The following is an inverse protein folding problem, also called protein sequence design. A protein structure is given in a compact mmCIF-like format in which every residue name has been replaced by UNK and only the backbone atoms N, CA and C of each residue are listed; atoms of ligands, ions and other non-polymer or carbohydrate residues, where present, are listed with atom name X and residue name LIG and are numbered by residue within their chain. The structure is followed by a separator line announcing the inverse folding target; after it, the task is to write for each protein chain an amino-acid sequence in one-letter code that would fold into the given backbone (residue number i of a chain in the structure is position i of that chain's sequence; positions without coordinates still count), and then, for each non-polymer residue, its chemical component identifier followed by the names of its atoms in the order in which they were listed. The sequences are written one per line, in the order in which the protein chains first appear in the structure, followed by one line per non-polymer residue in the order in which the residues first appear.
data_IF_051655790468
#
_entry.id   IF_051655790468
#
_cell.length_a   1.000
_cell.length_b   1.000
_cell.length_c   1.000
_cell.angle_alpha   90.00
_cell.angle_beta   90.00
_cell.angle_gamma   90.00
#
_symmetry.space_group_name_H-M   'P 1'
#
loop_
_entity.id
_entity.type
_entity.pdbx_description
1 polymer ?
#
# COMPACT_ATOMS: atom_id res chain seq x y z
N UNK A 1 -40.83 30.94 -8.80
CA UNK A 1 -40.39 30.13 -9.71
C UNK A 1 -38.34 30.45 -9.90
N UNK A 2 -38.38 31.42 -10.55
CA UNK A 2 -37.79 31.65 -10.97
C UNK A 2 -36.40 31.46 -9.76
N UNK A 3 -36.74 32.49 -8.77
CA UNK A 3 -35.58 32.45 -7.61
C UNK A 3 -35.15 31.10 -7.14
N UNK A 4 -36.24 30.40 -7.27
CA UNK A 4 -35.83 28.80 -6.67
C UNK A 4 -34.71 28.17 -7.46
N UNK A 5 -35.44 28.35 -9.13
CA UNK A 5 -34.12 27.96 -9.94
C UNK A 5 -33.13 28.62 -9.91
N UNK A 6 -32.58 29.72 -9.98
CA UNK A 6 -31.53 30.71 -9.28
C UNK A 6 -30.77 29.84 -8.31
N UNK A 7 -31.81 29.56 -7.61
CA UNK A 7 -31.27 28.71 -6.08
C UNK A 7 -30.38 27.70 -6.27
N UNK A 8 -31.27 26.67 -7.16
CA UNK A 8 -30.55 25.38 -7.65
C UNK A 8 -29.79 25.15 -8.74
N UNK A 9 -29.53 26.07 -9.47
CA UNK A 9 -28.32 26.61 -10.09
C UNK A 9 -26.88 26.51 -9.79
N UNK A 10 -27.33 27.83 -8.67
CA UNK A 10 -26.12 27.88 -7.91
C UNK A 10 -25.63 26.83 -6.82
N UNK A 11 -26.58 25.41 -6.15
CA UNK A 11 -25.87 24.97 -5.22
C UNK A 11 -25.39 23.64 -6.20
N UNK A 12 -26.22 23.06 -7.82
CA UNK A 12 -25.52 22.17 -8.39
C UNK A 12 -23.83 23.24 -8.51
N UNK A 13 -23.74 24.38 -9.32
CA UNK A 13 -22.59 25.24 -9.67
C UNK A 13 -21.01 24.89 -8.42
N UNK A 14 -21.73 25.52 -7.40
CA UNK A 14 -21.21 25.16 -6.37
C UNK A 14 -20.58 23.80 -5.88
N UNK A 15 -21.28 22.59 -6.59
CA UNK A 15 -21.31 21.23 -6.14
C UNK A 15 -20.27 20.82 -7.20
N UNK A 16 -20.55 20.97 -8.73
CA UNK A 16 -20.01 21.14 -9.44
C UNK A 16 -18.20 21.30 -9.32
N UNK A 17 -18.34 22.64 -8.93
CA UNK A 17 -16.79 23.29 -8.49
C UNK A 17 -16.11 22.56 -7.78
N UNK A 18 -16.95 21.50 -6.40
CA UNK A 18 -15.92 20.96 -5.39
C UNK A 18 -15.57 19.72 -5.94
N UNK A 19 -16.44 19.24 -7.11
CA UNK A 19 -16.27 17.88 -7.25
C UNK A 19 -14.81 18.26 -8.42
N UNK A 20 -14.74 19.42 -9.47
CA UNK A 20 -14.15 19.76 -9.99
C UNK A 20 -12.65 19.88 -9.39
N UNK A 21 -12.55 20.58 -8.11
CA UNK A 21 -10.81 21.03 -7.71
C UNK A 21 -10.86 19.31 -6.24
N UNK A 22 -11.60 18.93 -6.07
CA UNK A 22 -11.74 17.26 -5.82
C UNK A 22 -10.90 16.40 -6.87
N UNK A 23 -11.23 16.70 -8.12
CA UNK A 23 -10.53 16.11 -9.21
C UNK A 23 -9.29 16.18 -9.18
N UNK A 24 -8.87 17.62 -9.29
CA UNK A 24 -6.97 17.64 -9.24
C UNK A 24 -6.93 17.47 -8.47
N UNK A 25 -6.70 17.88 -7.05
CA UNK A 25 -6.54 17.61 -5.70
C UNK A 25 -6.39 16.39 -5.50
N UNK A 26 -6.73 15.17 -5.76
CA UNK A 26 -6.47 13.90 -5.69
C UNK A 26 -5.10 13.40 -5.20
N UNK A 27 -4.24 13.53 -6.08
CA UNK A 27 -2.97 13.14 -5.23
C UNK A 27 -2.68 13.73 -4.42
N UNK A 28 -2.51 14.83 -3.82
CA UNK A 28 -2.89 15.48 -2.18
C UNK A 28 -3.45 15.24 -1.45
N UNK A 29 -4.90 14.50 -1.72
CA UNK A 29 -5.86 13.99 -0.81
C UNK A 29 -5.41 12.64 -0.58
N UNK A 30 -4.46 11.90 -1.22
CA UNK A 30 -4.51 10.32 -1.19
C UNK A 30 -3.18 10.19 -0.69
N UNK A 31 -1.98 11.18 -1.08
CA UNK A 31 -0.86 10.87 -0.68
C UNK A 31 -0.13 11.78 -0.05
N UNK A 32 0.06 11.35 1.08
CA UNK A 32 0.88 12.38 1.82
C UNK A 32 2.22 11.85 2.72
N UNK A 33 3.34 12.47 1.81
CA UNK A 33 4.91 12.01 1.50
C UNK A 33 5.25 12.99 2.83
N UNK A 34 6.24 12.93 3.53
CA UNK A 34 7.24 13.22 4.12
C UNK A 34 8.29 13.44 3.11
N UNK A 35 8.81 14.49 2.79
CA UNK A 35 9.99 14.53 2.08
C UNK A 35 11.28 14.56 2.87
N UNK A 36 12.45 13.32 2.18
CA UNK A 36 13.71 13.64 3.03
C UNK A 36 14.69 14.66 2.01
N UNK A 37 15.44 15.17 2.62
CA UNK A 37 17.13 15.58 2.08
C UNK A 37 17.74 14.39 1.29
N UNK A 38 18.28 14.55 0.08
CA UNK A 38 19.10 13.08 -0.35
C UNK A 38 20.30 12.91 0.42
N UNK A 39 20.82 13.49 1.20
CA UNK A 39 21.39 13.46 2.70
C UNK A 39 21.24 12.73 3.73
N UNK A 40 20.14 12.95 3.90
CA UNK A 40 19.53 12.38 4.66
C UNK A 40 20.19 11.07 5.57
N UNK A 41 20.52 10.59 6.58
CA UNK A 41 20.42 9.41 7.20
C UNK A 41 19.80 9.06 8.07
N UNK A 42 19.60 7.96 7.37
CA UNK A 42 18.57 6.99 8.75
C UNK A 42 18.86 6.46 9.64
N UNK A 43 18.61 6.40 10.86
CA UNK A 43 19.08 5.68 12.41
C UNK A 43 17.89 4.76 12.44
N UNK A 44 18.46 3.69 11.52
CA UNK A 44 17.54 1.96 12.34
C UNK A 44 18.69 1.52 13.06
N UNK A 45 18.31 0.48 14.10
CA UNK A 45 19.36 -0.46 14.33
C UNK A 45 19.93 -1.40 13.84
N UNK A 46 19.35 -1.66 12.38
CA UNK A 46 19.63 -2.68 11.56
C UNK A 46 20.20 -2.14 10.67
N UNK A 47 21.28 -2.68 9.49
CA UNK A 47 22.17 -2.46 8.47
C UNK A 47 21.04 -2.38 7.74
N UNK A 48 21.45 -1.28 6.91
CA UNK A 48 20.68 -1.43 5.32
C UNK A 48 21.82 -0.57 4.19
N UNK A 49 21.17 -1.33 2.47
CA UNK A 49 21.85 -0.69 1.67
C UNK A 49 21.06 0.10 0.78
N UNK A 50 21.64 1.66 0.50
CA UNK A 50 20.41 2.89 -0.04
C UNK A 50 20.99 2.34 -1.39
N UNK A 51 19.22 2.48 -2.28
CA UNK A 51 19.85 2.13 -3.94
C UNK A 51 18.45 3.16 -4.03
N UNK A 52 19.24 3.18 -5.29
CA UNK A 52 18.20 4.78 -6.49
C UNK A 52 18.13 4.17 -7.48
N UNK A 53 16.78 3.74 -7.58
CA UNK A 53 16.74 2.51 -9.26
C UNK A 53 15.78 3.78 -10.33
N UNK A 54 16.27 3.90 -11.50
CA UNK A 54 15.86 4.53 -12.87
C UNK A 54 14.60 3.92 -13.03
N UNK A 55 13.22 4.48 -12.52
CA UNK A 55 11.70 3.82 -13.44
C UNK A 55 11.14 4.80 -14.41
N UNK A 56 12.34 5.86 -14.92
CA UNK A 56 12.40 6.47 -15.79
C UNK A 56 13.40 7.69 -16.51
N UNK A 57 13.40 7.93 -17.05
CA UNK A 57 14.41 9.33 -17.75
C UNK A 57 14.73 10.24 -16.30
N UNK A 58 15.88 9.98 -15.67
CA UNK A 58 16.00 10.96 -14.80
C UNK A 58 15.14 10.98 -13.32
N UNK A 59 14.55 9.77 -13.50
CA UNK A 59 13.65 9.73 -11.98
C UNK A 59 13.65 8.58 -11.44
N UNK A 60 14.30 8.43 -10.28
CA UNK A 60 14.70 7.43 -9.38
C UNK A 60 13.79 7.32 -8.38
N UNK A 61 12.97 6.23 -7.98
CA UNK A 61 13.20 5.16 -6.33
C UNK A 61 13.88 5.24 -5.80
N UNK A 62 13.91 5.95 -4.84
CA UNK A 62 14.80 5.53 -3.33
C UNK A 62 14.43 4.35 -2.54
N UNK A 63 15.20 3.32 -2.77
CA UNK A 63 14.57 1.79 -1.51
C UNK A 63 15.85 1.77 -0.59
N UNK A 64 15.54 0.72 0.32
CA UNK A 64 16.42 0.51 1.57
C UNK A 64 16.15 -1.36 1.45
N UNK A 65 17.16 -2.13 1.38
CA UNK A 65 17.45 -3.04 1.54
C UNK A 65 18.18 -3.59 2.74
N UNK A 66 17.34 -4.29 3.86
CA UNK A 66 17.92 -4.64 4.77
C UNK A 66 17.90 -6.08 4.53
N UNK A 67 19.02 -6.69 5.13
CA UNK A 67 19.77 -7.89 4.41
C UNK A 67 19.76 -9.28 5.97
N UNK A 68 19.32 -9.90 5.86
CA UNK A 68 19.03 -11.13 7.08
C UNK A 68 20.38 -11.99 7.07
N UNK A 69 21.64 -12.05 7.89
CA UNK A 69 22.28 -13.04 8.11
C UNK A 69 21.72 -14.68 7.47
N UNK A 70 22.24 -15.37 6.72
CA UNK A 70 22.09 -16.55 5.88
C UNK A 70 19.83 -16.73 5.34
N UNK A 71 20.06 -15.25 4.38
CA UNK A 71 18.95 -14.96 4.66
C UNK A 71 17.54 -16.08 3.58
N UNK A 72 16.95 -16.51 3.87
CA UNK A 72 15.59 -17.89 3.61
C UNK A 72 14.77 -17.10 2.25
N UNK A 73 15.16 -15.86 1.88
CA UNK A 73 14.22 -15.06 1.04
C UNK A 73 13.69 -13.78 1.53
N UNK A 74 13.04 -12.50 0.65
CA UNK A 74 12.69 -11.62 0.91
C UNK A 74 11.35 -11.30 1.01
N UNK A 75 10.88 -10.28 1.77
CA UNK A 75 9.77 -9.33 1.87
C UNK A 75 9.66 -7.55 1.33
N UNK A 76 9.00 -8.06 0.43
CA UNK A 76 8.99 -7.05 -0.81
C UNK A 76 7.95 -6.38 -0.23
N UNK A 77 7.88 -4.88 0.69
CA UNK A 77 7.11 -4.24 1.15
C UNK A 77 6.68 -3.29 0.42
N UNK A 78 5.18 -2.89 0.46
CA UNK A 78 4.61 -2.26 -0.14
C UNK A 78 3.28 -1.16 1.10
N UNK A 79 4.17 -0.06 1.45
CA UNK A 79 4.32 0.51 3.02
C UNK A 79 2.61 1.82 1.91
N UNK A 80 2.12 2.24 3.09
CA UNK A 80 1.19 3.42 3.36
C UNK A 80 1.60 3.70 2.68
N UNK A 81 0.06 5.01 2.76
CA UNK A 81 0.03 6.66 1.92
C UNK A 81 0.68 7.69 2.40
N UNK A 82 1.18 7.67 3.63
CA UNK A 82 1.89 8.60 4.45
C UNK A 82 3.38 8.33 4.80
N UNK A 83 4.09 9.73 5.28
CA UNK A 83 5.09 9.48 5.69
C UNK A 83 6.47 9.09 4.77
N UNK A 84 7.45 8.61 5.04
CA UNK A 84 8.65 8.09 4.11
C UNK A 84 9.24 6.95 4.77
N UNK A 85 10.33 6.21 3.99
CA UNK A 85 11.28 4.59 4.63
C UNK A 85 11.60 4.76 5.95
N UNK A 86 11.87 6.96 6.40
CA UNK A 86 11.89 7.20 8.14
C UNK A 86 10.98 6.22 8.61
N UNK A 87 10.02 6.03 8.97
CA UNK A 87 8.71 6.04 9.31
C UNK A 87 9.29 3.95 9.45
N UNK A 88 8.88 3.46 8.21
CA UNK A 88 8.98 2.20 7.67
C UNK A 88 10.27 1.46 8.27
N UNK A 89 11.21 2.04 7.73
CA UNK A 89 12.41 0.89 8.27
C UNK A 89 12.91 0.55 9.12
N UNK A 90 11.77 0.63 10.97
CA UNK A 90 12.28 0.00 11.93
C UNK A 90 11.44 -1.04 12.02
N UNK A 91 10.54 -1.46 11.07
CA UNK A 91 9.65 -2.87 10.71
C UNK A 91 11.34 -3.93 10.10
N UNK A 92 12.48 -3.57 9.88
CA UNK A 92 13.47 -4.47 9.29
C UNK A 92 13.53 -5.59 10.44
N UNK A 93 13.55 -5.20 12.26
CA UNK A 93 14.31 -6.28 12.95
C UNK A 93 13.50 -7.49 12.89
N UNK A 94 12.15 -7.11 12.59
CA UNK A 94 10.84 -8.00 12.94
C UNK A 94 11.24 -9.22 11.62
N UNK A 95 11.50 -8.81 9.86
CA UNK A 95 11.71 -9.95 9.30
C UNK A 95 13.04 -10.35 9.32
N UNK A 96 14.36 -9.58 9.41
CA UNK A 96 15.77 -9.70 10.04
C UNK A 96 15.98 -11.12 11.33
N UNK A 97 15.18 -10.77 12.20
CA UNK A 97 15.16 -11.51 13.19
C UNK A 97 14.87 -13.28 12.66
N UNK A 98 13.52 -13.37 11.62
CA UNK A 98 12.87 -14.14 10.90
C UNK A 98 14.16 -14.80 9.93
N UNK A 99 14.81 -14.70 9.88
CA UNK A 99 16.04 -14.96 8.56
C UNK A 99 15.24 -14.45 6.98
N UNK A 100 14.66 -13.32 7.07
CA UNK A 100 14.27 -12.47 5.63
C UNK A 100 15.22 -11.42 5.44
N UNK A 101 15.66 -11.51 4.44
CA UNK A 101 15.11 -10.01 3.76
C UNK A 101 14.31 -9.12 3.85
N UNK A 102 14.50 -7.68 3.99
CA UNK A 102 13.60 -6.59 3.74
C UNK A 102 13.56 -5.51 2.69
N UNK A 103 13.19 -5.76 1.36
CA UNK A 103 13.10 -4.20 0.40
C UNK A 103 11.82 -3.62 0.91
N UNK A 104 12.02 -2.61 0.82
CA UNK A 104 11.06 -1.42 0.92
C UNK A 104 11.59 -0.18 -0.20
N UNK A 105 10.67 0.47 -0.63
CA UNK A 105 11.21 1.78 -1.49
C UNK A 105 10.05 2.83 -0.84
N UNK A 106 10.53 3.71 -1.00
CA UNK A 106 9.49 5.38 -1.27
C UNK A 106 8.91 5.42 -3.17
N UNK A 107 7.91 5.81 -2.56
CA UNK A 107 6.81 5.94 -4.13
C UNK A 107 7.47 7.47 -4.27
N UNK A 108 7.35 7.75 -5.28
CA UNK A 108 7.59 9.04 -6.31
C UNK A 108 7.15 10.71 -5.55
N UNK A 109 8.09 11.29 -5.16
CA UNK A 109 7.78 12.46 -4.12
C UNK A 109 7.86 12.00 -2.48
N UNK A 110 7.99 10.93 -2.48
CA UNK A 110 8.17 10.59 -0.77
C UNK A 110 9.40 10.21 -0.72
N UNK A 111 9.95 10.28 0.57
CA UNK A 111 11.29 10.29 0.98
C UNK A 111 12.21 11.19 0.60
N UNK A 112 13.61 10.30 -0.32
CA UNK A 112 14.52 10.37 -1.23
C UNK A 112 14.02 10.45 -2.65
N UNK A 113 12.99 10.16 -3.06
CA UNK A 113 12.49 9.50 -4.42
C UNK A 113 11.86 10.93 -5.07
N UNK A 114 12.36 10.52 -6.64
CA UNK A 114 12.53 11.98 -7.48
C UNK A 114 10.69 11.77 -7.87
N UNK A 115 10.28 13.13 -8.29
CA UNK A 115 9.11 12.73 -9.60
C UNK A 115 7.62 12.93 -8.09
N UNK A 116 6.86 12.71 -8.73
CA UNK A 116 5.50 13.01 -8.30
C UNK A 116 4.76 11.71 -9.07
N UNK A 117 4.13 11.43 -8.12
CA UNK A 117 2.46 10.32 -8.36
C UNK A 117 1.55 10.80 -9.40
N UNK A 118 1.46 10.59 -10.84
CA UNK A 118 0.54 11.04 -11.72
C UNK A 118 -0.63 10.59 -12.01
N UNK A 119 -0.58 9.33 -12.15
CA UNK A 119 -1.78 8.34 -12.52
C UNK A 119 -1.37 7.05 -11.49
N UNK A 120 -2.68 6.17 -11.47
CA UNK A 120 -2.43 4.66 -11.16
C UNK A 120 -1.68 3.72 -12.07
N UNK A 121 -1.93 4.27 -13.04
CA UNK A 121 -0.84 3.07 -14.17
C UNK A 121 0.43 3.26 -14.12
N UNK A 122 1.45 4.43 -13.54
CA UNK A 122 2.52 5.38 -13.38
C UNK A 122 2.63 4.49 -11.95
N UNK A 123 1.51 4.31 -10.80
CA UNK A 123 1.92 4.36 -9.63
C UNK A 123 2.58 2.50 -9.77
N UNK A 124 1.66 1.69 -10.44
CA UNK A 124 1.56 0.32 -10.33
C UNK A 124 2.94 0.01 -11.64
N UNK A 125 3.17 0.47 -12.60
CA UNK A 125 4.29 0.20 -12.97
C UNK A 125 5.65 0.70 -12.55
N UNK A 126 5.72 1.69 -11.57
CA UNK A 126 6.75 1.84 -10.79
C UNK A 126 6.84 0.65 -9.97
N UNK A 127 6.17 0.03 -8.79
CA UNK A 127 6.40 -0.64 -8.46
C UNK A 127 6.52 -2.18 -9.11
N UNK A 128 6.04 -2.77 -10.09
CA UNK A 128 6.45 -3.56 -10.98
C UNK A 128 7.90 -3.41 -11.39
N UNK A 129 8.05 -2.51 -11.57
CA UNK A 129 9.61 -2.63 -11.87
C UNK A 129 10.72 -2.66 -10.73
N UNK A 130 10.13 -2.14 -9.77
CA UNK A 130 10.68 -2.76 -8.08
C UNK A 130 10.72 -3.96 -8.35
N UNK A 131 9.63 -4.70 -8.77
CA UNK A 131 9.74 -6.36 -8.13
C UNK A 131 10.56 -6.77 -9.17
N UNK A 132 10.28 -6.12 -10.18
CA UNK A 132 11.23 -7.21 -11.51
C UNK A 132 12.59 -7.22 -10.75
N UNK A 133 13.54 -5.84 -10.32
CA UNK A 133 14.50 -5.70 -10.01
C UNK A 133 14.71 -6.71 -8.43
N UNK A 134 13.94 -6.85 -7.81
CA UNK A 134 14.06 -7.92 -6.59
C UNK A 134 14.09 -9.25 -7.06
N UNK A 135 13.46 -9.63 -8.73
CA UNK A 135 13.21 -11.58 -8.82
C UNK A 135 14.73 -10.98 -9.68
N UNK A 136 15.57 -10.19 -10.38
CA UNK A 136 16.98 -10.41 -10.41
C UNK A 136 17.82 -11.44 -9.92
N UNK A 137 17.30 -11.38 -8.54
CA UNK A 137 18.27 -11.75 -7.50
C UNK A 137 17.47 -13.23 -6.86
N UNK A 138 16.25 -12.87 -6.53
CA UNK A 138 15.64 -14.18 -6.12
C UNK A 138 14.45 -14.70 -6.94
N UNK A 139 14.38 -15.89 -6.92
CA UNK A 139 13.32 -16.70 -7.24
C UNK A 139 11.55 -15.81 -6.41
N UNK A 140 10.88 -16.26 -7.10
CA UNK A 140 9.35 -15.81 -7.33
C UNK A 140 8.73 -16.43 -5.92
N UNK A 141 9.53 -17.94 -5.59
CA UNK A 141 9.06 -18.46 -4.28
C UNK A 141 9.83 -18.42 -3.22
N UNK A 142 10.49 -17.08 -3.26
CA UNK A 142 11.52 -16.83 -2.07
C UNK A 142 11.26 -15.49 -1.93
N UNK A 143 10.16 -14.81 -2.74
CA UNK A 143 9.40 -13.43 -2.35
C UNK A 143 8.09 -13.30 -1.88
N UNK A 144 8.04 -12.90 -0.95
CA UNK A 144 6.27 -12.35 -0.44
C UNK A 144 6.23 -11.23 -0.03
N UNK A 145 4.73 -11.16 -0.80
CA UNK A 145 5.15 -9.68 -0.87
C UNK A 145 4.00 -9.24 0.27
N UNK A 146 4.27 -8.11 0.55
CA UNK A 146 3.20 -7.54 1.78
C UNK A 146 3.14 -5.86 1.52
N UNK A 147 1.70 -5.86 1.74
CA UNK A 147 1.37 -4.32 1.17
C UNK A 147 0.72 -3.92 2.54
N UNK A 148 0.46 -2.80 2.86
CA UNK A 148 -0.05 -1.60 4.29
C UNK A 148 -0.84 -0.72 3.79
N UNK A 149 -2.16 -0.77 3.91
CA UNK A 149 -3.08 0.16 3.54
C UNK A 149 -3.30 0.39 2.37
N UNK A 150 -2.89 1.50 1.61
CA UNK A 150 -2.95 2.11 0.24
C UNK A 150 -2.10 1.02 -0.11
N UNK A 151 -1.23 0.48 0.09
CA UNK A 151 -0.11 -0.39 -0.43
C UNK A 151 -0.85 -1.73 -1.11
N UNK A 152 -1.90 -2.49 0.04
CA UNK A 152 -2.40 -3.20 -0.18
C UNK A 152 -2.61 -4.06 -1.65
N UNK A 153 -3.26 -2.34 -2.56
CA UNK A 153 -3.63 -2.72 -4.03
C UNK A 153 -2.91 -2.94 -4.92
N UNK A 154 -1.57 -2.20 -4.50
CA UNK A 154 -0.21 -2.58 -5.60
C UNK A 154 0.89 -3.95 -5.18
N UNK A 155 0.35 -4.36 -3.73
CA UNK A 155 0.81 -5.40 -3.37
C UNK A 155 -0.44 -6.50 -4.36
N UNK A 156 -1.66 -6.80 -4.32
CA UNK A 156 -2.72 -7.91 -4.51
C UNK A 156 -2.03 -7.44 -6.21
N UNK A 157 -1.76 -6.24 -6.73
CA UNK A 157 -1.39 -6.20 -7.90
C UNK A 157 -0.05 -7.10 -8.85
N UNK A 158 0.68 -6.85 -7.92
CA UNK A 158 1.92 -7.98 -8.12
C UNK A 158 1.74 -9.16 -7.95
N UNK A 159 0.98 -9.38 -7.01
CA UNK A 159 1.04 -11.08 -6.95
C UNK A 159 -0.44 -11.83 -7.60
N UNK A 160 -1.13 -10.74 -8.69
CA UNK A 160 -2.03 -10.89 -9.54
C UNK A 160 -0.91 -11.42 -10.90
N UNK A 161 -0.13 -10.52 -10.78
CA UNK A 161 0.42 -10.25 -12.38
C UNK A 161 1.87 -11.04 -12.34
N UNK A 162 2.39 -11.57 -11.33
CA UNK A 162 3.36 -11.97 -10.58
C UNK A 162 2.94 -13.76 -10.05
N UNK A 163 4.19 -14.54 -9.54
CA UNK A 163 3.79 -15.35 -8.93
C UNK A 163 4.09 -15.74 -7.62
N UNK A 164 4.61 -14.77 -6.61
CA UNK A 164 5.02 -14.92 -5.46
C UNK A 164 4.94 -16.11 -4.72
N UNK A 165 5.76 -16.43 -3.73
CA UNK A 165 5.31 -17.56 -2.74
C UNK A 165 4.22 -17.06 -1.74
N UNK A 166 3.76 -15.60 -1.24
CA UNK A 166 2.88 -15.55 -0.55
C UNK A 166 2.50 -13.69 -0.49
N UNK A 167 1.15 -13.76 -0.50
CA UNK A 167 0.86 -12.36 0.00
C UNK A 167 -0.04 -12.19 1.04
N UNK A 168 0.89 -11.02 1.58
CA UNK A 168 0.52 -10.81 3.02
C UNK A 168 -0.14 -8.99 2.49
N UNK A 169 -1.69 -8.95 3.13
CA UNK A 169 -2.14 -7.41 3.65
C UNK A 169 -2.49 -7.02 4.94
N UNK A 170 -2.04 -5.84 5.13
CA UNK A 170 -2.35 -5.61 6.65
C UNK A 170 -3.53 -4.11 5.96
N UNK A 171 -4.49 -4.14 6.93
CA UNK A 171 -5.64 -3.63 7.15
C UNK A 171 -5.71 -2.56 5.28
N UNK A 172 -6.40 -3.46 4.68
CA UNK A 172 -6.74 -3.88 3.29
C UNK A 172 -8.06 -3.49 3.27
N UNK A 173 -8.24 -2.30 1.89
CA UNK A 173 -9.90 -2.02 1.40
C UNK A 173 -10.17 -2.41 0.68
N UNK A 174 -11.10 -2.55 0.03
CA UNK A 174 -11.97 -3.40 -1.22
C UNK A 174 -11.91 -2.34 -2.40
N UNK A 175 -12.10 -1.48 -2.54
CA UNK A 175 -11.33 -0.56 -3.08
C UNK A 175 -11.52 0.62 -3.05
N UNK A 176 -10.52 1.63 -3.39
CA UNK A 176 -10.99 2.49 -2.83
C UNK A 176 -11.96 3.62 -3.49
N UNK A 177 -13.15 3.69 -4.24
CA UNK A 177 -14.10 3.89 -4.76
C UNK A 177 -14.79 3.23 -3.62
N UNK A 178 -15.08 2.32 -3.46
CA UNK A 178 -16.16 2.01 -2.17
C UNK A 178 -15.43 2.14 -0.44
N UNK A 179 -14.47 2.79 -0.43
CA UNK A 179 -13.82 3.37 0.75
C UNK A 179 -14.03 4.88 0.65
N UNK A 180 -14.25 5.55 -0.07
CA UNK A 180 -15.00 7.08 -0.77
C UNK A 180 -15.83 6.76 -0.39
N UNK A 181 -16.93 6.07 -1.31
CA UNK A 181 -18.04 6.32 -1.01
C UNK A 181 -19.36 5.83 0.57
N UNK A 182 -17.87 5.43 1.18
CA UNK A 182 -18.84 4.99 2.51
C UNK A 182 -18.10 5.75 3.76
N UNK A 183 -17.39 7.13 3.67
CA UNK A 183 -16.79 8.06 3.83
C UNK A 183 -17.35 9.41 3.47
N UNK A 184 -17.91 9.24 2.20
CA UNK A 184 -17.96 11.06 1.16
C UNK A 184 -19.51 10.50 0.37
N UNK A 185 -20.54 9.97 0.84
CA UNK A 185 -21.47 9.59 0.48
C UNK A 185 -21.92 10.89 -0.80
N UNK A 186 -21.50 11.54 -0.45
CA UNK A 186 -21.65 12.61 -1.72
C UNK A 186 -21.16 12.94 -2.78
N UNK A 187 -19.79 12.33 -2.60
CA UNK A 187 -18.86 12.54 -3.53
C UNK A 187 -19.27 11.66 -5.07
N UNK A 188 -19.08 11.50 -5.92
CA UNK A 188 -19.32 11.01 -7.14
C UNK A 188 -18.02 9.71 -7.56
N UNK A 189 -17.63 8.82 -7.20
CA UNK A 189 -16.74 7.61 -7.49
C UNK A 189 -16.27 7.66 -8.86
N UNK A 190 -17.23 8.45 -10.06
CA UNK A 190 -16.58 8.29 -11.29
C UNK A 190 -15.90 9.39 -11.72
N UNK A 191 -15.74 10.56 -10.58
CA UNK A 191 -14.66 11.40 -11.01
C UNK A 191 -12.66 10.95 -10.21
N UNK A 192 -12.66 9.77 -9.96
CA UNK A 192 -11.13 9.11 -9.25
C UNK A 192 -10.54 8.81 -10.36
N UNK A 193 -9.13 9.41 -10.36
CA UNK A 193 -8.62 8.73 -10.89
C UNK A 193 -8.14 7.51 -10.51
N UNK A 194 -7.65 7.11 -9.60
CA UNK A 194 -7.33 6.23 -8.84
C UNK A 194 -8.54 4.92 -8.53
N UNK A 195 -8.67 4.27 -9.15
CA UNK A 195 -9.74 3.06 -8.40
C UNK A 195 -9.01 2.11 -7.37
N UNK A 196 -7.95 1.25 -7.42
CA UNK A 196 -7.21 0.53 -6.33
C UNK A 196 -8.34 -0.54 -6.16
N UNK A 197 -8.61 -1.18 -6.93
CA UNK A 197 -9.74 -2.23 -7.53
C UNK A 197 -9.24 -3.66 -6.62
N UNK A 198 -8.84 -3.57 -5.18
CA UNK A 198 -8.36 -4.36 -4.81
C UNK A 198 -8.34 -6.35 -4.30
N UNK A 199 -10.20 -5.92 -4.51
CA UNK A 199 -11.07 -7.22 -4.64
C UNK A 199 -10.70 -7.93 -6.23
N UNK A 200 -10.92 -7.09 -7.33
CA UNK A 200 -10.63 -7.51 -8.91
C UNK A 200 -9.27 -8.10 -8.59
N UNK A 201 -7.88 -7.51 -8.16
CA UNK A 201 -6.82 -8.34 -8.87
C UNK A 201 -6.67 -9.39 -7.51
N UNK A 202 -7.11 -9.40 -6.06
CA UNK A 202 -7.60 -10.88 -5.44
C UNK A 202 -7.91 -12.02 -6.17
N UNK A 203 -8.80 -11.74 -6.48
CA UNK A 203 -9.65 -12.72 -7.41
C UNK A 203 -8.84 -13.34 -8.42
N UNK A 204 -8.16 -12.76 -8.82
CA UNK A 204 -6.94 -13.38 -9.54
C UNK A 204 -5.26 -14.13 -9.10
N UNK A 205 -5.52 -13.26 -8.12
CA UNK A 205 -3.81 -13.84 -6.81
C UNK A 205 -3.99 -15.94 -7.04
N UNK A 206 -3.06 -16.09 -7.17
CA UNK A 206 -2.85 -17.92 -7.19
C UNK A 206 -2.19 -18.00 -5.88
N UNK A 207 -1.27 -17.38 -5.56
CA UNK A 207 -0.20 -17.39 -4.27
C UNK A 207 -1.00 -17.70 -2.90
N UNK A 208 -1.02 -18.28 -1.98
CA UNK A 208 -1.83 -18.11 -0.69
C UNK A 208 -1.48 -16.40 -0.34
N UNK A 209 -3.05 -16.11 0.30
CA UNK A 209 -3.33 -14.91 0.69
C UNK A 209 -3.14 -14.89 2.20
N UNK A 210 -2.96 -14.18 2.98
CA UNK A 210 -3.33 -13.66 4.45
C UNK A 210 -3.10 -12.23 4.62
N UNK A 211 -4.84 -12.23 5.38
CA UNK A 211 -4.92 -11.00 5.95
C UNK A 211 -5.16 -10.33 6.78
N UNK A 212 -4.83 -9.44 7.42
CA UNK A 212 -5.08 -9.12 8.64
C UNK A 212 -5.56 -7.43 8.56
N UNK A 213 -6.62 -7.30 9.82
CA UNK A 213 -7.13 -6.12 10.05
C UNK A 213 -7.75 -5.98 11.37
N UNK A 214 -7.44 -4.59 12.37
CA UNK A 214 -8.15 -4.76 13.30
C UNK A 214 -9.30 -3.95 13.52
N UNK A 215 -9.95 -4.52 14.47
CA UNK A 215 -11.39 -4.51 14.51
C UNK A 215 -11.43 -3.20 15.04
N UNK A 216 -10.43 -2.14 15.94
CA UNK A 216 -10.82 -0.69 16.04
C UNK A 216 -10.23 0.49 14.65
N UNK A 217 -10.54 0.05 13.93
CA UNK A 217 -9.47 0.45 12.58
C UNK A 217 -10.40 1.42 12.22
N UNK A 218 -10.36 2.69 12.23
CA UNK A 218 -11.06 4.24 12.29
C UNK A 218 -10.35 4.57 10.74
N UNK A 219 -9.73 4.33 10.02
CA UNK A 219 -9.28 4.99 8.55
C UNK A 219 -9.50 3.92 7.32
N UNK A 220 -9.54 2.96 7.71
CA UNK A 220 -10.19 1.50 6.97
C UNK A 220 -11.37 0.69 7.82
N UNK A 221 -12.77 0.99 7.33
CA UNK A 221 -13.54 0.27 8.75
C UNK A 221 -13.33 -1.03 8.49
N UNK A 222 -13.39 -1.58 9.34
CA UNK A 222 -13.00 -3.69 9.82
C UNK A 222 -14.20 -3.89 8.07
N UNK A 223 -15.26 -4.06 8.08
CA UNK A 223 -16.62 -4.05 6.67
C UNK A 223 -15.56 -4.00 5.63
N UNK A 224 -14.51 -3.64 5.20
CA UNK A 224 -13.95 -3.45 3.85
C UNK A 224 -12.97 -4.83 3.98
N UNK A 225 -12.27 -5.41 5.01
CA UNK A 225 -11.75 -6.94 5.30
C UNK A 225 -12.82 -7.90 5.36
N UNK A 226 -14.13 -7.93 5.78
CA UNK A 226 -14.84 -8.86 6.27
C UNK A 226 -15.42 -9.07 4.73
N UNK A 227 -15.92 -7.75 3.62
CA UNK A 227 -16.02 -7.99 2.30
C UNK A 227 -15.21 -8.96 2.04
N UNK A 228 -13.93 -8.76 1.89
CA UNK A 228 -13.22 -9.70 0.95
C UNK A 228 -13.10 -10.58 1.32
N UNK A 229 -13.14 -11.04 2.47
CA UNK A 229 -12.89 -12.86 2.92
C UNK A 229 -14.18 -12.81 2.62
N UNK A 230 -15.33 -12.74 2.65
CA UNK A 230 -16.93 -12.93 1.82
C UNK A 230 -16.57 -13.34 0.92
N UNK A 231 -16.55 -12.64 -0.20
CA UNK A 231 -15.98 -12.68 -1.32
C UNK A 231 -15.05 -13.67 -1.98
N UNK A 232 -13.98 -13.90 -1.61
CA UNK A 232 -12.80 -14.78 -1.83
C UNK A 232 -12.56 -15.62 -0.73
N UNK A 233 -13.08 -16.69 -0.36
CA UNK A 233 -13.35 -17.82 0.37
C UNK A 233 -11.34 -18.69 0.77
N UNK A 234 -10.41 -17.83 0.09
CA UNK A 234 -9.17 -18.62 -0.15
C UNK A 234 -8.58 -17.81 0.64
N UNK A 235 -8.79 -16.56 0.98
CA UNK A 235 -8.41 -15.66 2.02
C UNK A 235 -8.07 -16.06 2.83
N UNK A 236 -6.82 -16.43 3.73
CA UNK A 236 -6.82 -16.52 5.28
C UNK A 236 -6.96 -15.19 6.29
N UNK A 237 -7.87 -14.94 6.88
CA UNK A 237 -8.74 -13.92 7.34
C UNK A 237 -8.23 -14.08 8.88
N UNK A 238 -7.07 -12.91 9.34
CA UNK A 238 -7.10 -13.01 11.00
C UNK A 238 -7.11 -11.76 11.05
N UNK A 239 -8.43 -11.65 12.48
CA UNK A 239 -9.00 -10.71 12.84
C UNK A 239 -8.08 -10.27 13.79
N UNK A 240 -7.44 -9.28 14.07
CA UNK A 240 -6.97 -8.57 15.33
C UNK A 240 -7.71 -7.61 16.05
N UNK A 241 -8.06 -8.10 17.13
CA UNK A 241 -9.24 -7.48 18.61
C UNK A 241 -8.93 -6.66 18.96
N UNK A 242 -9.32 -5.25 18.89
CA UNK A 242 -9.19 -3.96 19.51
C UNK A 242 -7.58 -2.76 18.81
N UNK A 243 -7.34 -4.02 17.78
CA UNK A 243 -6.59 -3.17 17.19
C UNK A 243 -6.54 -1.91 16.13
N UNK A 244 -5.78 -0.82 16.33
CA UNK A 244 -5.95 0.51 15.48
C UNK A 244 -5.08 0.08 14.56
N UNK A 245 -5.40 1.11 13.34
CA UNK A 245 -4.85 0.97 11.86
C UNK A 245 -3.19 0.77 11.60
N UNK A 246 -2.35 1.39 12.43
CA UNK A 246 -1.09 1.11 12.50
C UNK A 246 -0.40 0.38 13.32
N UNK A 247 -1.66 -0.31 14.16
CA UNK A 247 -1.00 -1.48 15.57
C UNK A 247 -0.37 -2.55 15.13
N UNK A 248 -1.62 -3.44 13.69
CA UNK A 248 -1.18 -4.46 13.51
C UNK A 248 0.18 -4.95 13.25
N UNK A 249 1.13 -4.39 13.13
CA UNK A 249 2.76 -5.03 13.02
C UNK A 249 3.37 -5.47 14.44
N UNK A 250 2.64 -4.62 15.62
CA UNK A 250 2.75 -4.67 16.73
C UNK A 250 2.36 -5.88 17.64
N UNK A 251 1.06 -6.14 17.07
CA UNK A 251 -0.10 -7.42 17.46
C UNK A 251 0.79 -8.86 17.44
N UNK A 252 0.97 -9.04 18.64
CA UNK A 252 1.14 -11.35 18.82
C UNK A 252 0.45 -12.10 17.85
N UNK A 253 -0.68 -11.85 17.11
CA UNK A 253 -1.61 -12.51 16.60
C UNK A 253 -0.67 -12.33 14.98
N UNK A 254 -0.41 -10.72 14.85
CA UNK A 254 0.51 -10.74 13.23
C UNK A 254 2.09 -11.43 13.49
N UNK A 255 2.76 -10.82 14.45
CA UNK A 255 4.32 -11.24 14.95
C UNK A 255 3.77 -13.02 14.52
N UNK A 256 3.28 -13.67 15.44
CA UNK A 256 2.91 -15.00 15.52
C UNK A 256 2.69 -15.47 13.88
N UNK A 257 1.62 -15.50 13.25
CA UNK A 257 1.36 -15.69 12.19
C UNK A 257 2.17 -15.48 11.02
N UNK A 258 3.57 -14.03 11.09
CA UNK A 258 4.58 -14.37 10.09
C UNK A 258 5.44 -15.48 10.36
N UNK A 259 5.69 -15.81 11.64
CA UNK A 259 6.32 -16.87 12.00
C UNK A 259 5.98 -18.04 11.19
N UNK A 260 4.94 -18.31 11.20
CA UNK A 260 4.41 -19.40 9.93
C UNK A 260 4.61 -19.29 8.83
N UNK A 261 4.23 -18.04 8.36
CA UNK A 261 4.80 -17.65 7.05
C UNK A 261 6.16 -17.72 6.39
N UNK A 262 6.87 -17.29 7.40
CA UNK A 262 8.17 -17.06 7.29
C UNK A 262 9.29 -18.16 7.30
N UNK A 263 8.79 -19.60 7.81
CA UNK A 263 8.91 -20.46 8.14
C UNK A 263 8.91 -21.56 6.68
#
# INVERSE_FOLDING_TARGET
MMLVLQGLLFIFSCYALGCWVAYWLQETLIFHPTVLAKDYTFQFETDYEELYLEVAPKIHIHALHFKAENSKGIVFYVHGNAGSLQDWGSLSSLYLSLGYDLFMFDYRGFGKSDGTIKSQQQFFGDVQFLYDYVKREWDEKQIIVEGFSIGTAAAAKMAMDNNPRHLVLKAPYYSLPHLIKSKHAYLPTTILKYKFMTVDFLKSVRCPVTMFHGTADELIPFSNAERLSAEISSIDFVVVPDCLHNDIPYSSLYQNKMQTILV
#
